data_IF_273133988212
#
_entry.id   IF_273133988212
#
_cell.length_a   1.000
_cell.length_b   1.000
_cell.length_c   1.000
_cell.angle_alpha   90.00
_cell.angle_beta   90.00
_cell.angle_gamma   90.00
#
_symmetry.space_group_name_H-M   'P 1'
#
loop_
_entity.id
_entity.type
_entity.pdbx_description
1 polymer ?
#
# COMPACT_ATOMS: atom_id res chain seq x y z
N UNK A 1 -0.96 -3.04 -28.93
CA UNK A 1 -0.74 -3.21 -27.88
C UNK A 1 -0.87 -4.57 -27.94
N UNK A 2 0.24 -5.87 -28.16
CA UNK A 2 0.12 -6.97 -27.86
C UNK A 2 -0.43 -7.33 -26.61
N UNK A 3 -1.47 -8.20 -26.50
CA UNK A 3 -2.01 -9.00 -25.08
C UNK A 3 -1.94 -10.00 -25.29
N UNK A 4 -1.75 -11.16 -24.17
CA UNK A 4 -1.21 -12.00 -23.88
C UNK A 4 -3.09 -12.77 -22.81
N UNK A 5 -4.14 -13.23 -23.14
CA UNK A 5 -5.35 -13.60 -22.23
C UNK A 5 -4.94 -15.17 -22.40
N UNK A 6 -5.17 -14.83 -20.58
CA UNK A 6 -4.42 -16.85 -19.93
C UNK A 6 -5.99 -16.75 -18.88
N UNK A 7 -6.79 -18.13 -19.73
CA UNK A 7 -7.72 -18.38 -19.01
C UNK A 7 -7.32 -19.49 -17.97
N UNK A 8 -7.90 -19.53 -16.89
CA UNK A 8 -7.92 -20.98 -15.64
C UNK A 8 -9.03 -21.42 -15.21
N UNK A 9 -9.16 -22.99 -15.94
CA UNK A 9 -10.22 -23.63 -16.00
C UNK A 9 -10.61 -23.67 -14.29
N UNK A 10 -10.10 -24.07 -13.93
CA UNK A 10 -9.92 -24.38 -12.19
C UNK A 10 -10.24 -23.44 -11.26
N UNK A 11 -10.74 -22.32 -12.07
CA UNK A 11 -10.79 -20.96 -10.87
C UNK A 11 -9.84 -20.57 -10.33
N UNK A 12 -8.60 -20.82 -9.96
CA UNK A 12 -7.57 -20.52 -9.02
C UNK A 12 -6.57 -20.88 -9.54
N UNK A 13 -5.26 -20.02 -8.97
CA UNK A 13 -4.02 -19.58 -9.53
C UNK A 13 -2.90 -20.31 -7.88
N UNK A 14 -2.04 -20.54 -8.17
CA UNK A 14 -1.36 -21.39 -7.12
C UNK A 14 -0.19 -20.62 -7.29
N UNK A 15 0.25 -20.08 -6.51
CA UNK A 15 1.77 -19.29 -6.45
C UNK A 15 2.00 -19.33 -4.97
N UNK A 16 3.27 -19.49 -4.36
CA UNK A 16 3.18 -18.49 -2.93
C UNK A 16 3.89 -17.38 -3.01
N UNK A 17 3.77 -15.94 -2.01
CA UNK A 17 4.95 -15.42 -1.93
C UNK A 17 5.96 -15.82 -1.23
N UNK A 18 7.28 -14.88 -1.88
CA UNK A 18 8.44 -15.48 -1.11
C UNK A 18 8.67 -14.71 0.47
N UNK A 19 8.00 -13.53 0.57
CA UNK A 19 7.75 -13.24 2.02
C UNK A 19 7.32 -13.85 3.18
N UNK A 20 6.04 -14.20 2.69
CA UNK A 20 4.99 -15.55 3.63
C UNK A 20 4.34 -16.73 3.18
N UNK A 21 5.17 -17.80 2.53
CA UNK A 21 4.82 -18.69 1.75
C UNK A 21 3.04 -19.26 2.07
N UNK A 22 2.76 -18.46 3.23
CA UNK A 22 1.21 -18.89 3.26
C UNK A 22 0.49 -17.92 2.82
N UNK A 23 0.90 -16.84 2.37
CA UNK A 23 -0.27 -16.15 1.12
C UNK A 23 0.38 -15.77 -0.09
N UNK A 24 -0.97 -16.11 -0.93
CA UNK A 24 -0.94 -16.65 -2.50
C UNK A 24 0.22 -15.42 -2.98
N UNK A 25 0.47 -15.55 -4.07
CA UNK A 25 0.88 -14.50 -4.90
C UNK A 25 -0.36 -13.95 -5.81
N UNK A 26 -0.37 -12.85 -5.76
CA UNK A 26 -1.69 -12.28 -6.45
C UNK A 26 -1.46 -11.10 -6.73
N UNK A 27 -2.12 -10.72 -8.23
CA UNK A 27 -1.97 -11.34 -9.58
C UNK A 27 -1.03 -12.23 -9.86
N UNK A 28 -0.67 -13.04 -10.68
CA UNK A 28 0.40 -13.57 -11.73
C UNK A 28 1.73 -12.72 -12.22
N UNK A 29 2.72 -13.35 -11.54
CA UNK A 29 3.86 -11.92 -11.95
C UNK A 29 3.96 -11.91 -13.47
N UNK A 30 4.73 -11.07 -14.05
CA UNK A 30 4.68 -11.36 -15.21
C UNK A 30 5.91 -12.31 -15.56
N UNK A 31 6.78 -12.49 -14.63
CA UNK A 31 8.29 -12.73 -14.71
C UNK A 31 7.57 -14.77 -14.64
N UNK A 32 6.68 -15.03 -13.69
CA UNK A 32 6.31 -16.54 -14.21
C UNK A 32 5.64 -16.57 -14.92
N UNK A 33 4.64 -15.36 -15.77
CA UNK A 33 4.06 -15.64 -16.93
C UNK A 33 5.16 -16.69 -18.17
N UNK A 34 6.33 -15.35 -17.88
CA UNK A 34 6.98 -15.69 -18.92
C UNK A 34 7.56 -16.77 -18.77
N UNK A 35 7.80 -17.08 -17.37
CA UNK A 35 8.65 -18.43 -17.45
C UNK A 35 7.93 -19.60 -18.06
N UNK A 36 6.27 -19.54 -18.08
CA UNK A 36 5.29 -20.84 -18.34
C UNK A 36 5.13 -20.78 -20.34
N UNK A 37 5.82 -18.83 -20.71
CA UNK A 37 6.53 -19.69 -21.97
C UNK A 37 6.90 -20.24 -22.25
N UNK A 38 8.13 -19.92 -21.90
CA UNK A 38 9.46 -20.25 -22.44
C UNK A 38 9.16 -22.16 -21.74
N UNK A 39 8.33 -22.76 -20.94
CA UNK A 39 8.17 -24.04 -20.75
C UNK A 39 7.35 -24.58 -21.74
N UNK A 40 6.71 -23.77 -22.21
CA UNK A 40 5.61 -24.58 -23.80
C UNK A 40 6.06 -24.10 -24.64
N UNK A 41 7.71 -23.88 -24.57
CA UNK A 41 8.25 -24.10 -25.88
C UNK A 41 9.07 -24.99 -25.79
N UNK A 42 9.62 -25.60 -24.65
CA UNK A 42 10.45 -26.89 -24.82
C UNK A 42 9.18 -27.97 -24.28
N UNK A 43 7.94 -27.53 -24.49
CA UNK A 43 6.88 -29.11 -23.87
C UNK A 43 7.13 -30.17 -25.09
N UNK A 44 7.10 -31.13 -24.25
CA UNK A 44 6.91 -32.65 -24.73
C UNK A 44 8.79 -32.92 -25.91
N UNK A 45 9.61 -32.36 -25.27
CA UNK A 45 11.10 -32.61 -24.88
C UNK A 45 11.54 -31.69 -26.42
N UNK A 46 10.91 -30.81 -27.44
CA UNK A 46 10.99 -30.09 -28.53
C UNK A 46 12.36 -29.08 -28.03
N UNK A 47 12.90 -28.76 -29.06
CA UNK A 47 13.84 -27.53 -28.70
C UNK A 47 12.75 -26.37 -29.57
N UNK A 48 13.20 -25.08 -28.99
CA UNK A 48 12.64 -23.91 -29.56
C UNK A 48 12.88 -23.33 -31.26
N UNK A 49 12.16 -23.47 -32.16
CA UNK A 49 12.85 -23.06 -33.58
C UNK A 49 13.34 -21.34 -32.82
N UNK A 50 14.42 -20.86 -34.02
CA UNK A 50 15.24 -19.51 -34.22
C UNK A 50 13.61 -18.73 -34.12
N UNK A 51 12.27 -18.80 -34.51
CA UNK A 51 11.99 -17.89 -34.66
C UNK A 51 10.92 -17.41 -33.00
N UNK A 52 10.89 -18.84 -32.62
CA UNK A 52 10.03 -18.96 -30.88
C UNK A 52 11.15 -17.79 -30.04
N UNK A 53 12.65 -18.38 -30.44
CA UNK A 53 13.46 -17.67 -29.34
C UNK A 53 14.01 -16.23 -29.76
N UNK A 54 13.50 -15.58 -31.06
CA UNK A 54 13.65 -14.31 -31.15
C UNK A 54 12.18 -13.74 -30.97
N UNK A 55 10.86 -14.45 -30.61
CA UNK A 55 9.72 -13.64 -30.08
C UNK A 55 9.71 -13.88 -28.79
N UNK A 56 10.30 -14.74 -27.93
CA UNK A 56 10.49 -14.89 -26.58
C UNK A 56 11.50 -13.78 -25.92
N UNK A 57 13.37 -13.61 -26.82
CA UNK A 57 13.73 -12.47 -26.49
C UNK A 57 13.24 -10.84 -26.67
N UNK A 58 12.18 -10.71 -27.72
CA UNK A 58 11.36 -9.69 -27.78
C UNK A 58 10.52 -9.02 -26.87
N UNK A 59 10.03 -10.31 -26.35
CA UNK A 59 9.04 -9.96 -24.96
C UNK A 59 9.73 -10.12 -23.78
N UNK A 60 10.66 -10.28 -23.59
CA UNK A 60 11.31 -10.37 -22.58
C UNK A 60 12.15 -9.22 -22.26
N UNK A 61 12.15 -8.23 -23.81
CA UNK A 61 12.78 -7.32 -23.19
C UNK A 61 11.98 -5.83 -23.57
N UNK A 62 10.31 -6.37 -23.75
CA UNK A 62 9.29 -6.01 -23.82
C UNK A 62 8.83 -4.97 -22.34
N UNK A 63 8.44 -3.83 -22.32
CA UNK A 63 8.26 -2.55 -21.03
C UNK A 63 7.23 -3.69 -20.20
N UNK A 64 7.74 -3.47 -18.68
CA UNK A 64 6.29 -3.86 -18.26
C UNK A 64 4.98 -3.87 -18.61
N UNK A 65 4.23 -5.23 -18.77
CA UNK A 65 3.03 -5.31 -19.48
C UNK A 65 1.73 -4.62 -18.71
N UNK A 66 0.93 -3.85 -18.99
CA UNK A 66 -0.56 -3.79 -18.16
C UNK A 66 -1.01 -4.94 -17.79
N UNK A 67 -1.83 -5.42 -16.20
CA UNK A 67 -2.69 -6.58 -16.27
C UNK A 67 -3.78 -6.20 -16.08
N UNK A 68 -4.90 -7.17 -16.76
CA UNK A 68 -5.90 -7.32 -16.35
C UNK A 68 -6.18 -8.55 -15.45
N UNK A 69 -7.26 -8.68 -14.42
CA UNK A 69 -7.49 -9.49 -13.19
C UNK A 69 -8.36 -9.48 -12.89
N UNK A 70 -9.47 -10.43 -12.43
CA UNK A 70 -10.50 -10.30 -11.55
C UNK A 70 -10.16 -10.29 -9.95
N UNK A 71 -11.14 -9.77 -9.37
CA UNK A 71 -11.02 -9.78 -7.76
C UNK A 71 -10.75 -11.17 -6.90
N UNK A 72 -9.67 -11.77 -6.30
CA UNK A 72 -9.80 -13.18 -6.09
C UNK A 72 -9.53 -13.07 -4.14
N UNK A 73 -10.14 -14.24 -4.15
CA UNK A 73 -9.73 -14.53 -2.26
C UNK A 73 -8.42 -15.39 -2.34
N UNK A 74 -7.67 -14.24 -1.36
CA UNK A 74 -6.23 -14.31 -1.27
C UNK A 74 -6.47 -14.96 0.05
N UNK A 75 -6.80 -15.79 0.75
CA UNK A 75 -6.58 -16.31 2.11
C UNK A 75 -5.29 -17.17 2.68
N UNK A 76 -4.87 -16.93 3.65
CA UNK A 76 -3.60 -17.36 3.97
C UNK A 76 -3.65 -19.19 3.35
N UNK A 77 -3.28 -20.15 3.15
CA UNK A 77 -3.14 -21.02 3.21
C UNK A 77 -3.51 -21.93 4.28
N UNK A 78 -4.06 -23.35 5.01
CA UNK A 78 -4.14 -23.96 5.85
C UNK A 78 -2.82 -25.22 5.42
N UNK A 79 -2.74 -25.76 6.78
CA UNK A 79 -1.32 -26.58 6.89
C UNK A 79 -2.10 -27.90 6.11
N UNK A 80 -1.64 -28.29 4.98
CA UNK A 80 -1.92 -29.31 4.09
C UNK A 80 -0.64 -30.73 4.74
N UNK A 81 -1.00 -31.97 6.04
CA UNK A 81 -0.22 -33.07 5.63
C UNK A 81 0.18 -33.51 4.59
N UNK A 82 1.00 -33.62 4.10
CA UNK A 82 1.18 -34.50 2.88
C UNK A 82 2.53 -35.86 2.86
N UNK A 83 2.32 -36.69 2.27
CA UNK A 83 3.11 -38.10 2.75
C UNK A 83 4.77 -37.68 1.95
N UNK A 84 5.81 -37.99 3.01
CA UNK A 84 7.64 -38.08 2.32
C UNK A 84 7.10 -38.91 1.87
N UNK A 85 7.95 -38.98 0.61
CA UNK A 85 8.18 -40.13 -0.81
C UNK A 85 9.10 -40.26 -0.54
N UNK A 86 10.37 -39.80 0.18
CA UNK A 86 11.60 -40.17 0.53
C UNK A 86 12.11 -40.10 1.69
N UNK A 87 11.38 -40.90 2.59
CA UNK A 87 12.42 -40.87 3.68
C UNK A 87 13.92 -41.04 3.82
N UNK A 88 14.56 -40.05 4.16
CA UNK A 88 15.66 -40.04 4.54
C UNK A 88 16.42 -41.28 5.69
N UNK A 89 15.76 -42.34 6.00
CA UNK A 89 16.16 -43.14 6.85
C UNK A 89 15.76 -44.65 7.02
N UNK A 90 15.47 -45.20 5.36
CA UNK A 90 15.80 -46.43 5.08
C UNK A 90 16.97 -47.13 4.86
N UNK A 91 18.28 -46.84 5.20
CA UNK A 91 18.99 -47.40 5.00
C UNK A 91 20.25 -46.87 5.92
N UNK A 92 20.07 -46.31 7.01
CA UNK A 92 21.15 -46.24 7.90
C UNK A 92 20.31 -46.59 9.19
N UNK A 93 18.96 -47.01 9.37
CA UNK A 93 19.04 -47.94 10.74
C UNK A 93 20.43 -48.68 11.30
N UNK A 94 21.34 -48.30 12.36
CA UNK A 94 21.87 -48.98 13.00
C UNK A 94 21.14 -50.32 13.80
N UNK A 95 21.70 -51.57 13.43
CA UNK A 95 20.74 -52.93 14.24
C UNK A 95 20.99 -52.32 15.84
N UNK A 96 19.98 -52.55 15.76
CA UNK A 96 18.98 -52.63 17.38
C UNK A 96 18.24 -51.78 17.68
N UNK A 97 18.01 -50.59 16.92
CA UNK A 97 16.39 -49.51 17.20
C UNK A 97 15.25 -50.41 16.43
N UNK A 98 14.54 -51.15 16.60
CA UNK A 98 13.42 -51.23 16.38
C UNK A 98 12.35 -49.90 16.43
N UNK A 99 12.26 -49.32 15.40
CA UNK A 99 11.56 -48.05 15.23
C UNK A 99 10.06 -48.65 14.79
N UNK A 100 9.16 -48.54 15.65
CA UNK A 100 7.86 -49.30 15.51
C UNK A 100 7.34 -48.76 14.77
N UNK A 101 5.50 -49.19 13.90
CA UNK A 101 5.03 -49.60 12.87
C UNK A 101 4.44 -47.74 12.26
N UNK A 102 5.06 -46.89 13.36
CA UNK A 102 4.09 -45.61 13.78
C UNK A 102 4.17 -43.92 13.21
N UNK A 103 5.83 -44.12 12.97
CA UNK A 103 6.15 -42.54 12.86
C UNK A 103 5.32 -41.88 11.85
N UNK A 104 4.91 -40.64 11.82
CA UNK A 104 3.71 -39.91 10.97
C UNK A 104 4.64 -39.46 10.13
N UNK A 105 4.10 -40.40 8.82
CA UNK A 105 5.32 -40.08 7.42
C UNK A 105 4.50 -39.16 6.43
N UNK A 106 3.97 -37.80 7.68
CA UNK A 106 3.28 -36.79 6.77
C UNK A 106 4.34 -35.52 7.07
N UNK A 107 4.93 -34.99 6.17
CA UNK A 107 5.02 -33.54 6.48
C UNK A 107 4.39 -32.07 6.40
N UNK A 108 4.12 -31.10 7.07
CA UNK A 108 3.23 -29.83 6.65
C UNK A 108 3.55 -29.17 5.47
N UNK A 109 2.57 -29.09 5.22
CA UNK A 109 3.17 -28.45 3.37
C UNK A 109 2.35 -27.03 3.29
N UNK A 110 2.09 -25.89 2.97
CA UNK A 110 1.18 -25.20 2.37
C UNK A 110 1.63 -25.22 0.94
N UNK A 111 -0.25 -25.37 0.84
CA UNK A 111 -0.69 -24.38 -0.88
C UNK A 111 -1.28 -23.30 -1.06
N UNK A 112 -0.89 -22.65 -1.16
CA UNK A 112 -1.36 -20.87 -1.18
C UNK A 112 -2.08 -21.02 -2.71
N UNK A 113 -3.10 -20.60 -2.70
CA UNK A 113 -4.17 -20.35 -3.72
C UNK A 113 -5.09 -19.13 -3.62
N UNK A 114 -5.19 -18.58 -4.87
CA UNK A 114 -5.64 -17.47 -5.40
C UNK A 114 -7.17 -17.67 -5.83
N UNK A 115 -8.29 -17.66 -5.25
CA UNK A 115 -9.36 -18.54 -6.25
C UNK A 115 -10.65 -16.60 -6.62
N UNK A 116 -10.47 -17.37 -8.00
CA UNK A 116 -11.32 -16.12 -8.64
C UNK A 116 -12.61 -16.25 -8.62
N UNK A 117 -13.27 -14.79 -8.47
CA UNK A 117 -14.52 -14.89 -8.06
C UNK A 117 -15.07 -13.77 -9.19
N UNK A 118 -14.48 -13.59 -10.05
CA UNK A 118 -14.93 -13.16 -11.41
C UNK A 118 -14.68 -14.16 -12.27
N UNK A 119 -14.87 -13.74 -13.85
CA UNK A 119 -14.31 -14.74 -14.82
C UNK A 119 -12.83 -14.97 -14.64
N UNK A 120 -12.50 -16.44 -14.73
CA UNK A 120 -11.30 -16.66 -14.37
C UNK A 120 -9.81 -16.42 -15.38
N UNK A 121 -9.88 -15.29 -15.84
CA UNK A 121 -9.03 -14.56 -16.76
C UNK A 121 -8.05 -13.83 -16.24
N UNK A 122 -6.74 -13.94 -16.73
CA UNK A 122 -5.94 -12.81 -16.84
C UNK A 122 -5.39 -12.63 -17.96
N UNK A 123 -5.22 -11.12 -18.47
CA UNK A 123 -4.64 -10.69 -19.04
C UNK A 123 -3.43 -9.97 -18.63
N UNK A 124 -2.05 -9.97 -19.61
CA UNK A 124 -0.98 -9.04 -19.74
C UNK A 124 -0.81 -8.48 -21.16
N UNK A 125 -0.76 -7.19 -20.76
CA UNK A 125 -0.75 -6.39 -22.54
C UNK A 125 0.68 -5.29 -21.84
N UNK A 126 1.96 -5.67 -23.11
CA UNK A 126 2.80 -4.83 -23.84
C UNK A 126 2.31 -3.89 -24.57
N UNK A 127 3.38 -3.03 -24.37
CA UNK A 127 3.09 -1.54 -25.51
C UNK A 127 3.93 -1.72 -26.29
N UNK A 128 4.23 -2.96 -27.49
CA UNK A 128 5.20 -3.59 -28.43
C UNK A 128 4.17 -3.40 -29.79
N UNK A 129 5.09 -3.29 -30.82
CA UNK A 129 4.03 -3.67 -32.06
C UNK A 129 4.42 -5.17 -32.58
N UNK A 130 4.24 -5.42 -32.86
CA UNK A 130 4.17 -7.58 -33.81
C UNK A 130 3.95 -7.08 -34.96
N UNK A 131 4.47 -7.74 -35.67
CA UNK A 131 4.45 -8.46 -37.15
C UNK A 131 3.18 -9.21 -36.86
N UNK A 132 2.53 -9.53 -37.92
CA UNK A 132 0.94 -10.63 -37.95
C UNK A 132 1.97 -12.48 -38.10
N UNK A 133 3.18 -12.51 -38.61
CA UNK A 133 4.04 -13.99 -38.19
C UNK A 133 4.46 -13.92 -36.89
N UNK A 134 4.85 -12.94 -36.35
CA UNK A 134 5.71 -13.19 -35.07
C UNK A 134 4.18 -12.93 -34.27
N UNK A 135 3.11 -12.49 -34.24
CA UNK A 135 2.18 -13.02 -33.36
C UNK A 135 1.35 -13.94 -33.89
N UNK A 136 1.37 -14.87 -34.73
CA UNK A 136 1.12 -16.47 -34.90
C UNK A 136 1.87 -17.31 -34.30
N UNK A 137 3.18 -16.85 -34.19
CA UNK A 137 4.59 -17.75 -33.09
C UNK A 137 3.99 -17.54 -31.80
N UNK A 138 3.61 -16.37 -31.18
CA UNK A 138 3.26 -16.20 -30.15
C UNK A 138 2.42 -16.99 -29.39
N UNK A 139 1.37 -16.84 -30.45
CA UNK A 139 -0.09 -17.54 -30.20
C UNK A 139 -0.18 -19.34 -30.18
N UNK A 140 1.00 -19.36 -31.18
CA UNK A 140 0.94 -21.23 -31.27
C UNK A 140 1.92 -21.53 -30.06
N UNK A 141 2.75 -20.66 -29.12
CA UNK A 141 3.52 -20.99 -28.01
C UNK A 141 2.74 -20.83 -26.84
N UNK A 142 1.80 -19.23 -26.92
CA UNK A 142 1.11 -19.68 -25.18
C UNK A 142 -0.26 -20.55 -25.70
N UNK A 143 -0.70 -21.66 -26.99
CA UNK A 143 -1.69 -22.34 -27.30
C UNK A 143 -1.17 -23.94 -26.34
N UNK A 144 0.29 -24.09 -26.35
CA UNK A 144 1.01 -25.24 -25.42
C UNK A 144 1.35 -24.73 -23.71
N UNK A 145 1.10 -23.79 -23.52
CA UNK A 145 0.91 -23.55 -21.50
C UNK A 145 0.11 -24.61 -21.03
N UNK A 146 0.71 -25.05 -20.31
CA UNK A 146 -0.13 -26.34 -19.32
C UNK A 146 -0.48 -25.90 -17.74
N UNK A 147 0.59 -24.89 -17.68
CA UNK A 147 0.18 -24.37 -15.95
C UNK A 147 0.97 -23.13 -16.09
N UNK A 148 0.80 -21.98 -15.11
CA UNK A 148 1.44 -20.70 -14.86
C UNK A 148 1.64 -21.51 -12.96
N UNK A 149 2.82 -21.02 -12.61
CA UNK A 149 3.28 -21.24 -11.44
C UNK A 149 3.82 -22.71 -10.90
N UNK A 150 2.38 -23.35 -10.69
CA UNK A 150 2.47 -24.80 -10.29
C UNK A 150 1.41 -25.85 -10.94
N UNK A 151 1.75 -27.02 -11.29
CA UNK A 151 1.16 -27.83 -11.64
C UNK A 151 -0.22 -27.97 -11.57
N UNK A 152 -0.77 -27.48 -10.20
CA UNK A 152 -2.35 -27.58 -9.43
C UNK A 152 -3.34 -25.96 -10.39
N UNK A 153 -2.42 -25.27 -11.32
CA UNK A 153 -2.95 -23.99 -11.60
C UNK A 153 -2.69 -24.16 -13.47
N UNK A 154 -3.55 -24.91 -13.96
CA UNK A 154 -3.71 -25.36 -15.20
C UNK A 154 -4.53 -24.54 -16.18
N UNK A 155 -4.38 -23.91 -17.40
CA UNK A 155 -4.42 -22.75 -17.77
C UNK A 155 -4.67 -23.39 -19.28
N UNK A 156 -5.53 -22.29 -20.07
CA UNK A 156 -5.16 -22.00 -21.61
C UNK A 156 -4.88 -20.67 -22.13
N UNK A 157 -4.23 -20.35 -23.14
CA UNK A 157 -3.58 -18.84 -23.56
C UNK A 157 -3.74 -18.58 -25.10
N UNK A 158 -3.82 -17.68 -25.02
CA UNK A 158 -3.65 -16.98 -26.63
C UNK A 158 -3.47 -15.34 -26.40
N UNK A 159 -2.72 -14.97 -27.79
CA UNK A 159 -2.12 -13.63 -28.29
C UNK A 159 -2.87 -12.94 -29.03
N UNK A 160 -3.54 -11.97 -28.67
CA UNK A 160 -4.17 -10.86 -29.31
C UNK A 160 -3.42 -9.63 -29.68
N UNK A 161 -3.63 -8.94 -30.76
CA UNK A 161 -2.76 -7.94 -31.29
C UNK A 161 -3.69 -6.31 -30.75
N UNK A 162 -4.52 -6.61 -30.57
CA UNK A 162 -4.88 -5.39 -29.63
C UNK A 162 -5.40 -6.01 -28.74
N UNK A 163 -5.76 -5.28 -26.88
CA UNK A 163 -6.36 -4.92 -26.04
C UNK A 163 -7.54 -4.81 -25.98
N UNK A 164 -8.66 -5.09 -25.30
CA UNK A 164 -9.99 -5.03 -25.93
C UNK A 164 -10.71 -4.19 -24.72
N UNK A 165 -10.21 -4.42 -23.31
CA UNK A 165 -10.65 -4.27 -21.92
C UNK A 165 -9.54 -3.57 -20.84
N UNK A 166 -10.03 -2.66 -20.08
CA UNK A 166 -9.79 -1.73 -19.25
C UNK A 166 -8.46 -2.66 -18.11
N UNK A 167 -7.37 -2.71 -18.12
CA UNK A 167 -6.67 -3.27 -17.22
C UNK A 167 -6.78 -2.55 -15.85
N UNK A 168 -6.33 -3.85 -14.47
CA UNK A 168 -6.88 -3.56 -13.32
C UNK A 168 -5.46 -2.79 -12.64
N UNK A 169 -4.53 -3.09 -13.19
CA UNK A 169 -3.10 -3.24 -12.76
C UNK A 169 -2.19 -2.01 -14.13
N UNK A 170 -1.61 -0.89 -14.10
CA UNK A 170 -0.70 -0.44 -15.21
C UNK A 170 0.63 -0.18 -14.51
N UNK A 171 1.51 -0.09 -15.18
CA UNK A 171 3.41 0.58 -14.71
C UNK A 171 3.29 1.58 -14.66
N UNK A 172 3.46 2.21 -13.12
CA UNK A 172 3.84 3.04 -13.28
C UNK A 172 5.23 3.05 -11.93
N UNK A 173 5.77 4.24 -12.32
CA UNK A 173 7.14 4.56 -11.57
C UNK A 173 6.55 5.18 -9.83
N UNK A 174 5.55 5.43 -9.63
CA UNK A 174 4.93 5.67 -9.08
C UNK A 174 3.26 4.97 -7.70
N UNK A 175 3.94 3.95 -8.16
CA UNK A 175 3.38 2.69 -7.78
C UNK A 175 3.52 1.96 -6.59
N UNK A 176 2.58 1.10 -5.94
CA UNK A 176 2.79 0.83 -4.68
C UNK A 176 2.48 -0.70 -4.67
N UNK A 177 2.63 -1.05 -5.73
CA UNK A 177 2.20 -2.47 -6.19
C UNK A 177 3.80 -2.94 -6.83
N UNK A 178 4.22 -4.37 -6.11
CA UNK A 178 5.54 -4.63 -7.22
C UNK A 178 5.66 -6.01 -7.33
N UNK A 179 5.58 -5.89 -8.64
CA UNK A 179 5.53 -6.99 -9.35
C UNK A 179 6.78 -7.36 -9.97
N UNK A 180 7.20 -9.11 -10.37
CA UNK A 180 8.40 -9.06 -10.82
C UNK A 180 8.40 -9.23 -12.44
N UNK A 181 8.89 -8.54 -12.66
CA UNK A 181 9.09 -8.35 -14.26
C UNK A 181 10.31 -9.04 -14.94
N UNK A 182 9.92 -9.52 -15.99
CA UNK A 182 11.58 -9.68 -17.19
C UNK A 182 12.29 -9.28 -17.04
N UNK A 183 13.65 -9.05 -17.24
CA UNK A 183 14.70 -8.24 -17.79
C UNK A 183 15.97 -9.15 -19.07
N UNK A 184 16.39 -8.39 -20.17
CA UNK A 184 17.09 -8.94 -21.21
C UNK A 184 18.57 -10.46 -19.96
N UNK A 185 18.59 -10.97 -20.50
CA UNK A 185 19.07 -12.21 -19.71
C UNK A 185 18.11 -13.66 -19.39
N UNK A 186 17.15 -12.71 -19.10
CA UNK A 186 15.98 -14.61 -19.16
C UNK A 186 16.08 -15.29 -19.39
N UNK A 187 15.41 -15.45 -20.48
CA UNK A 187 15.62 -16.79 -21.35
C UNK A 187 16.81 -17.51 -21.36
N UNK A 188 18.55 -17.06 -21.59
CA UNK A 188 19.45 -17.82 -21.12
C UNK A 188 19.54 -18.16 -20.00
N UNK A 189 19.41 -17.40 -19.06
CA UNK A 189 18.86 -17.90 -17.71
C UNK A 189 18.22 -19.44 -17.34
N UNK A 190 16.89 -19.08 -18.05
CA UNK A 190 16.40 -20.36 -17.83
C UNK A 190 16.34 -21.45 -18.63
N UNK A 191 17.55 -21.28 -20.16
CA UNK A 191 18.00 -22.24 -20.82
C UNK A 191 18.78 -23.26 -20.21
N UNK A 192 19.87 -22.31 -19.26
CA UNK A 192 21.01 -23.13 -18.59
C UNK A 192 20.43 -23.54 -17.18
N UNK A 193 19.35 -23.12 -16.52
CA UNK A 193 18.71 -23.86 -15.61
C UNK A 193 18.29 -25.30 -16.21
N UNK A 194 17.88 -25.32 -17.03
CA UNK A 194 16.92 -26.45 -17.78
C UNK A 194 18.13 -27.51 -18.14
N UNK A 195 19.14 -27.18 -18.87
CA UNK A 195 20.54 -27.79 -19.55
C UNK A 195 21.31 -27.72 -18.07
N UNK A 196 21.57 -27.69 -16.57
CA UNK A 196 21.81 -28.10 -15.36
C UNK A 196 21.26 -29.40 -15.03
N UNK A 197 19.83 -29.66 -15.11
CA UNK A 197 19.49 -31.24 -14.64
C UNK A 197 18.50 -30.56 -13.34
N UNK A 198 17.61 -31.70 -13.15
CA UNK A 198 16.90 -31.65 -11.40
C UNK A 198 17.38 -32.09 -10.74
N UNK A 199 19.33 -31.88 -10.97
CA UNK A 199 19.92 -32.49 -9.70
C UNK A 199 20.79 -31.41 -8.41
N UNK A 200 19.85 -30.09 -8.32
CA UNK A 200 20.38 -29.60 -7.57
C UNK A 200 18.24 -29.08 -6.37
N UNK A 201 19.18 -29.90 -4.94
CA UNK A 201 17.96 -29.84 -3.96
C UNK A 201 16.87 -28.26 -4.41
N UNK A 202 17.54 -27.12 -5.15
CA UNK A 202 17.15 -25.69 -4.33
C UNK A 202 17.43 -25.35 -6.09
N UNK A 203 16.23 -24.68 -6.45
CA UNK A 203 16.18 -23.71 -7.53
C UNK A 203 17.13 -22.22 -7.21
N UNK A 204 17.66 -21.66 -7.65
CA UNK A 204 18.45 -20.76 -7.21
C UNK A 204 17.79 -19.22 -7.79
N UNK A 205 17.98 -18.71 -6.82
CA UNK A 205 17.37 -17.25 -6.74
C UNK A 205 17.38 -16.71 -8.59
N UNK A 206 16.11 -16.44 -8.94
CA UNK A 206 16.40 -15.93 -10.37
C UNK A 206 17.07 -14.57 -10.33
N UNK A 207 17.61 -14.66 -11.13
CA UNK A 207 18.96 -13.26 -11.41
C UNK A 207 18.58 -12.06 -12.35
N UNK A 208 17.68 -12.62 -13.67
CA UNK A 208 17.04 -11.55 -14.94
C UNK A 208 15.72 -11.46 -14.34
N UNK A 209 15.12 -11.00 -13.08
CA UNK A 209 13.28 -10.23 -12.58
C UNK A 209 14.23 -9.14 -12.07
N UNK A 210 13.39 -8.02 -11.99
CA UNK A 210 13.39 -6.74 -11.61
C UNK A 210 11.91 -6.86 -11.03
N UNK A 211 12.18 -5.89 -9.72
CA UNK A 211 10.51 -5.41 -8.97
C UNK A 211 10.14 -4.51 -10.13
N UNK A 212 9.15 -4.28 -11.23
CA UNK A 212 8.29 -2.79 -11.44
C UNK A 212 7.43 -2.84 -10.40
N UNK A 213 7.11 -1.27 -10.17
CA UNK A 213 6.16 -0.78 -9.58
C UNK A 213 4.32 -0.88 -10.02
N UNK A 214 3.63 -0.62 -9.79
CA UNK A 214 2.14 -1.07 -10.77
C UNK A 214 1.28 -0.02 -9.37
N UNK A 215 0.25 0.20 -10.52
CA UNK A 215 -1.13 1.30 -9.84
C UNK A 215 -1.91 0.76 -10.67
N UNK A 216 -3.57 0.95 -9.55
CA UNK A 216 -4.28 0.47 -10.11
C UNK A 216 -5.01 1.67 -11.01
N UNK A 217 -4.72 1.74 -12.19
CA UNK A 217 -5.42 2.66 -13.19
C UNK A 217 -6.81 3.19 -12.31
N UNK A 218 -6.93 4.45 -11.65
CA UNK A 218 -7.62 4.83 -11.30
C UNK A 218 -8.88 4.85 -12.55
N UNK A 219 -10.22 4.59 -12.07
CA UNK A 219 -11.43 4.51 -12.57
C UNK A 219 -11.61 5.79 -13.13
N UNK A 220 -11.79 6.58 -14.60
CA UNK A 220 -12.01 7.74 -14.53
C UNK A 220 -11.75 8.84 -13.62
N UNK A 221 -11.23 9.77 -13.21
CA UNK A 221 -11.24 10.54 -12.02
C UNK A 221 -12.26 11.55 -11.32
N UNK A 222 -13.27 10.39 -10.39
CA UNK A 222 -13.85 11.26 -10.04
C UNK A 222 -12.89 12.08 -9.10
N UNK A 223 -13.46 13.45 -9.81
CA UNK A 223 -12.10 14.96 -9.91
C UNK A 223 -11.84 14.48 -8.29
N UNK A 224 -10.45 14.00 -8.36
CA UNK A 224 -9.69 13.56 -7.14
C UNK A 224 -9.56 15.30 -6.08
N UNK A 225 -9.51 15.71 -4.99
CA UNK A 225 -9.27 16.67 -4.56
C UNK A 225 -8.22 16.30 -3.63
N UNK A 226 -6.72 16.73 -4.33
CA UNK A 226 -5.97 17.03 -3.60
C UNK A 226 -5.53 17.74 -2.25
N UNK A 227 -5.18 17.27 -1.23
CA UNK A 227 -4.67 18.07 0.02
C UNK A 227 -4.25 18.85 -0.51
N UNK A 228 -3.94 20.28 0.08
CA UNK A 228 -2.59 21.53 0.04
C UNK A 228 -1.59 21.60 0.71
N UNK A 229 -1.59 20.21 1.34
CA UNK A 229 -0.43 20.50 2.17
C UNK A 229 0.76 18.80 1.43
N UNK A 230 1.96 19.37 1.24
CA UNK A 230 2.95 18.22 1.80
C UNK A 230 2.73 17.67 2.66
N UNK A 231 3.58 16.29 3.24
CA UNK A 231 3.61 15.69 4.60
C UNK A 231 5.03 14.87 4.62
N UNK A 232 5.54 15.46 5.90
CA UNK A 232 6.88 14.96 6.49
C UNK A 232 6.24 14.10 8.07
N UNK A 233 6.89 12.80 7.94
CA UNK A 233 7.00 12.20 9.52
C UNK A 233 8.03 12.15 10.17
N UNK A 234 7.75 12.31 11.43
CA UNK A 234 9.14 12.05 11.86
C UNK A 234 8.17 11.54 13.44
N UNK A 235 9.18 10.52 13.58
CA UNK A 235 9.13 9.45 14.94
C UNK A 235 9.07 10.05 16.25
N UNK A 236 8.57 10.01 17.25
CA UNK A 236 8.72 10.60 18.66
C UNK A 236 9.28 9.13 19.93
N UNK A 237 10.52 9.32 19.81
CA UNK A 237 11.14 8.07 21.20
C UNK A 237 10.90 8.66 22.55
N UNK A 238 11.43 7.90 23.65
CA UNK A 238 11.52 8.32 24.92
C UNK A 238 10.59 9.14 25.50
N UNK A 239 9.42 9.27 24.87
CA UNK A 239 8.47 10.26 25.85
C UNK A 239 6.80 9.49 25.20
N UNK A 240 5.65 9.85 26.19
CA UNK A 240 4.62 9.15 25.99
C UNK A 240 4.02 10.45 26.34
N UNK A 241 2.75 10.95 25.65
CA UNK A 241 1.63 11.76 25.19
C UNK A 241 0.62 11.29 25.06
N UNK A 242 -1.03 11.57 25.60
CA UNK A 242 -1.98 11.20 24.87
C UNK A 242 -2.12 12.58 23.53
N UNK A 243 -3.67 11.79 22.70
CA UNK A 243 -3.96 12.53 21.85
C UNK A 243 -4.77 13.81 21.92
N UNK A 244 -5.00 13.68 23.36
CA UNK A 244 -5.46 14.50 24.11
C UNK A 244 -5.39 16.00 24.53
N UNK A 245 -3.66 15.87 24.26
CA UNK A 245 -2.53 17.04 24.89
C UNK A 245 -2.12 17.50 23.26
N UNK A 246 -2.84 17.16 21.80
CA UNK A 246 -2.53 17.71 20.85
C UNK A 246 -1.99 19.03 20.77
N UNK A 247 -2.65 19.10 20.77
CA UNK A 247 -2.40 21.26 20.76
C UNK A 247 -1.70 21.30 21.72
N UNK A 248 -0.89 20.99 22.61
CA UNK A 248 0.23 21.41 23.37
C UNK A 248 1.42 21.11 22.72
N UNK A 249 1.61 19.38 22.51
CA UNK A 249 2.30 19.10 21.63
C UNK A 249 2.46 19.81 19.98
N UNK A 250 2.51 19.86 19.34
CA UNK A 250 2.03 21.08 18.03
C UNK A 250 3.03 22.33 18.54
N UNK A 251 2.33 22.50 19.79
CA UNK A 251 2.95 24.12 19.89
C UNK A 251 3.90 23.78 20.20
N UNK A 252 4.74 22.90 20.69
CA UNK A 252 5.90 22.42 21.77
C UNK A 252 7.06 22.29 19.98
N UNK A 253 6.29 21.20 18.89
CA UNK A 253 7.46 21.56 18.10
C UNK A 253 7.42 22.91 17.30
N UNK A 254 6.06 23.39 17.01
CA UNK A 254 6.52 24.91 16.24
C UNK A 254 6.99 25.71 16.89
N UNK A 255 7.67 25.60 18.39
CA UNK A 255 8.63 26.47 19.17
C UNK A 255 9.93 25.99 18.80
N UNK A 256 10.20 24.69 19.13
CA UNK A 256 11.26 24.16 18.35
C UNK A 256 11.83 23.47 17.29
N UNK A 257 11.19 24.05 15.91
CA UNK A 257 11.15 24.24 14.49
C UNK A 257 11.43 25.91 14.21
N UNK A 258 10.74 26.58 14.93
CA UNK A 258 11.12 28.22 15.03
C UNK A 258 12.60 28.45 15.57
N UNK A 259 12.93 27.78 16.84
CA UNK A 259 14.12 28.13 17.02
C UNK A 259 15.48 27.70 16.28
N UNK A 260 15.34 26.65 15.75
CA UNK A 260 15.73 26.22 14.51
C UNK A 260 15.94 27.21 13.49
N UNK A 261 15.10 27.30 12.72
CA UNK A 261 15.24 28.09 11.32
C UNK A 261 15.56 29.45 11.22
N UNK A 262 15.46 30.15 12.34
CA UNK A 262 15.90 31.30 12.79
C UNK A 262 15.06 32.46 12.62
N UNK A 263 15.66 33.85 12.42
CA UNK A 263 15.11 34.91 12.03
C UNK A 263 14.42 34.90 10.32
N UNK A 264 15.00 34.11 9.45
CA UNK A 264 14.88 34.18 7.94
C UNK A 264 13.65 33.50 7.98
N UNK A 265 12.56 33.11 8.49
CA UNK A 265 11.29 32.24 8.41
C UNK A 265 10.18 32.77 7.83
N UNK A 266 9.69 31.88 6.84
CA UNK A 266 8.45 32.09 6.38
C UNK A 266 7.17 32.39 6.84
N UNK A 267 6.01 32.93 6.06
CA UNK A 267 5.34 33.35 6.96
C UNK A 267 4.21 31.99 7.41
N UNK A 268 4.03 31.22 6.49
CA UNK A 268 3.32 29.78 6.84
C UNK A 268 3.84 29.20 7.74
N UNK A 269 5.09 29.54 8.45
CA UNK A 269 5.99 28.61 9.65
C UNK A 269 5.35 30.02 11.03
N UNK A 270 5.24 31.04 10.72
CA UNK A 270 5.08 32.60 11.88
C UNK A 270 3.58 32.27 12.35
N UNK A 271 2.70 31.77 11.13
CA UNK A 271 1.35 31.46 11.80
C UNK A 271 0.66 32.37 12.29
N UNK A 272 0.98 33.93 11.90
CA UNK A 272 0.50 35.42 12.09
C UNK A 272 0.11 35.91 11.36
N UNK A 273 -0.31 35.92 9.69
CA UNK A 273 -0.89 36.28 8.20
C UNK A 273 -1.92 34.96 8.29
N UNK A 274 -3.48 35.46 8.83
CA UNK A 274 -4.18 34.81 8.45
C UNK A 274 -4.61 34.43 6.90
N UNK A 275 -3.92 35.54 5.91
CA UNK A 275 -4.45 35.33 4.41
C UNK A 275 -3.38 34.10 3.71
N UNK A 276 -2.52 33.59 4.56
CA UNK A 276 -1.63 32.70 4.03
C UNK A 276 -2.02 31.18 4.65
N UNK A 277 -2.19 29.76 4.00
CA UNK A 277 -1.88 28.78 4.60
C UNK A 277 -0.79 28.75 5.51
N UNK A 278 -0.97 28.15 7.24
CA UNK A 278 0.41 27.35 7.61
C UNK A 278 0.51 26.43 7.70
N UNK A 279 1.52 25.93 8.21
CA UNK A 279 2.48 24.70 8.82
C UNK A 279 1.83 23.78 9.84
N UNK A 280 1.20 23.16 9.34
CA UNK A 280 0.35 22.13 10.61
C UNK A 280 1.19 21.37 11.15
N UNK A 281 0.89 21.18 12.64
CA UNK A 281 1.92 20.01 13.29
C UNK A 281 1.56 19.28 14.06
N UNK A 282 1.11 18.30 13.45
CA UNK A 282 0.28 17.23 13.72
C UNK A 282 0.40 16.00 14.47
N UNK A 283 0.57 15.69 15.88
CA UNK A 283 0.79 14.47 16.48
C UNK A 283 -0.32 13.85 16.00
N UNK A 284 0.67 12.66 15.70
CA UNK A 284 0.22 11.52 15.23
C UNK A 284 -0.17 10.33 16.59
N UNK A 285 -1.30 9.86 17.00
CA UNK A 285 -1.91 9.13 17.44
C UNK A 285 -1.96 7.63 17.05
N UNK A 286 -1.47 6.43 18.07
CA UNK A 286 -1.67 5.44 17.89
C UNK A 286 -3.09 4.92 17.84
N UNK A 287 -3.85 4.77 16.98
CA UNK A 287 -5.49 4.67 16.92
C UNK A 287 -6.24 3.75 16.19
N UNK A 288 -7.64 3.17 16.29
CA UNK A 288 -7.85 2.41 15.48
C UNK A 288 -7.41 1.01 15.04
N UNK A 289 -7.04 0.69 15.68
CA UNK A 289 -6.78 -0.80 16.69
C UNK A 289 -7.30 -1.40 17.68
N UNK A 290 -7.51 -3.13 18.17
CA UNK A 290 -7.84 -3.29 19.57
C UNK A 290 -7.20 -2.99 20.38
N UNK A 291 -5.91 -2.78 20.40
CA UNK A 291 -5.28 -1.97 21.53
C UNK A 291 -4.36 -0.41 21.39
N UNK A 292 -5.18 0.04 20.81
CA UNK A 292 -5.03 1.91 20.50
C UNK A 292 -5.46 2.11 21.78
N UNK A 293 -4.50 3.20 22.37
CA UNK A 293 -4.77 3.83 23.46
C UNK A 293 -4.54 5.62 23.72
N UNK A 294 -4.55 5.96 22.07
CA UNK A 294 -4.38 6.93 21.43
C UNK A 294 -2.74 7.41 22.36
N UNK A 295 -1.92 7.11 22.54
CA UNK A 295 -0.56 7.31 22.50
C UNK A 295 0.05 8.18 20.98
N UNK A 296 0.52 9.44 21.34
CA UNK A 296 1.29 10.06 20.40
C UNK A 296 2.80 9.12 20.28
N UNK A 297 3.22 8.80 19.32
CA UNK A 297 3.76 8.10 18.47
C UNK A 297 4.94 8.75 17.73
N UNK A 298 3.87 9.87 17.05
CA UNK A 298 5.17 10.57 16.16
C UNK A 298 4.21 11.76 15.55
N UNK A 299 5.05 12.69 15.38
CA UNK A 299 4.04 13.92 14.53
C UNK A 299 4.24 14.07 13.24
N UNK A 300 3.28 14.36 12.27
CA UNK A 300 3.66 15.04 10.96
C UNK A 300 3.51 16.53 11.24
N UNK A 301 4.44 16.87 10.13
CA UNK A 301 4.06 18.69 9.42
C UNK A 301 3.91 18.15 7.92
N UNK A 302 2.66 18.97 8.33
CA UNK A 302 2.07 19.18 6.52
C UNK A 302 2.24 20.94 5.98
N UNK A 303 3.37 20.94 5.42
CA UNK A 303 3.85 22.03 4.56
C UNK A 303 2.66 22.68 3.13
N UNK A 304 2.45 23.75 3.23
CA UNK A 304 1.23 24.36 2.65
C UNK A 304 1.84 24.00 1.23
N UNK A 305 1.53 23.61 -0.21
CA UNK A 305 1.74 23.64 -1.38
C UNK A 305 2.00 24.48 -1.94
N UNK A 306 1.23 25.76 -1.77
CA UNK A 306 1.65 26.83 -1.74
C UNK A 306 3.11 27.94 -1.59
N UNK A 307 3.97 27.40 -0.55
CA UNK A 307 4.94 27.95 -0.05
C UNK A 307 5.98 27.70 -1.27
N UNK A 308 7.04 28.54 -1.14
CA UNK A 308 7.78 29.07 -1.41
C UNK A 308 8.69 27.86 -1.76
N UNK A 309 9.19 27.57 -3.15
CA UNK A 309 10.43 26.28 -2.59
C UNK A 309 11.31 26.39 -1.73
N UNK A 310 12.57 27.69 -1.94
CA UNK A 310 13.44 28.00 -0.80
C UNK A 310 13.14 28.03 0.47
N UNK A 311 12.07 28.59 0.76
CA UNK A 311 11.53 28.12 2.31
C UNK A 311 10.97 26.93 3.11
N UNK A 312 10.70 26.40 1.79
CA UNK A 312 10.34 25.07 2.10
C UNK A 312 11.25 23.99 2.20
N UNK A 313 12.56 24.20 1.78
CA UNK A 313 13.46 23.09 1.62
C UNK A 313 14.25 23.54 2.90
N UNK A 314 14.11 25.39 2.95
CA UNK A 314 15.27 26.02 4.56
C UNK A 314 14.42 24.87 5.80
N UNK A 315 12.77 24.62 5.49
CA UNK A 315 12.21 24.42 6.75
C UNK A 315 12.34 22.84 7.03
N UNK A 316 12.56 22.17 5.93
CA UNK A 316 12.66 20.73 5.75
C UNK A 316 14.60 20.49 6.21
N UNK A 317 14.95 21.34 6.24
CA UNK A 317 16.57 20.83 5.74
C UNK A 317 16.86 21.17 7.48
N UNK A 318 16.34 21.93 8.13
CA UNK A 318 15.82 22.48 9.60
C UNK A 318 15.61 21.44 10.43
N UNK A 319 14.48 20.82 10.18
CA UNK A 319 13.52 20.21 10.69
C UNK A 319 14.43 18.60 10.57
N UNK A 320 15.15 18.32 9.47
CA UNK A 320 16.23 17.18 9.13
C UNK A 320 17.20 17.31 10.46
N UNK A 321 17.42 18.01 10.98
CA UNK A 321 18.34 18.28 11.66
C UNK A 321 17.76 18.24 13.67
N UNK A 322 16.50 18.26 13.65
CA UNK A 322 15.76 18.37 15.24
C UNK A 322 15.74 17.01 15.49
N UNK A 323 16.76 16.40 16.38
CA UNK A 323 17.05 14.77 17.15
C UNK A 323 16.57 14.82 18.34
N UNK A 324 16.31 15.96 19.12
CA UNK A 324 15.68 16.20 20.41
C UNK A 324 14.80 16.92 20.51
N UNK A 325 13.67 16.79 20.75
CA UNK A 325 12.86 17.70 21.23
C UNK A 325 11.90 17.56 22.62
N UNK A 326 12.13 19.48 23.12
CA UNK A 326 11.96 19.64 24.72
C UNK A 326 10.46 19.88 24.76
N UNK A 327 9.78 18.64 25.54
CA UNK A 327 8.34 18.93 26.19
C UNK A 327 7.77 19.58 26.70
N UNK A 328 6.68 19.78 26.88
CA UNK A 328 5.99 21.11 28.07
C UNK A 328 5.83 20.62 29.34
N UNK A 329 6.37 19.01 30.02
CA UNK A 329 6.57 18.85 30.68
C UNK A 329 8.03 18.59 31.35
N UNK A 330 8.92 19.21 30.69
CA UNK A 330 10.34 19.32 30.78
C UNK A 330 11.22 17.99 30.20
N UNK A 331 10.33 16.71 29.94
CA UNK A 331 10.93 15.51 29.12
C UNK A 331 11.24 16.49 27.91
N UNK A 332 12.58 15.15 27.44
CA UNK A 332 12.82 15.29 25.93
C UNK A 332 12.76 14.29 24.95
N UNK A 333 11.88 14.57 24.52
CA UNK A 333 11.93 13.10 23.34
C UNK A 333 13.00 12.85 22.36
N UNK A 334 13.10 11.67 21.83
CA UNK A 334 14.26 11.41 20.53
C UNK A 334 13.03 11.99 19.71
N UNK A 335 13.59 12.56 18.66
CA UNK A 335 12.88 12.85 16.88
C UNK A 335 13.78 11.83 16.31
N UNK A 336 13.39 11.27 15.13
CA UNK A 336 13.63 10.31 13.96
C UNK A 336 12.70 10.69 12.81
N UNK A 337 13.32 10.73 11.71
CA UNK A 337 12.61 11.01 10.31
C UNK A 337 12.26 9.21 10.11
N UNK A 338 11.07 9.07 9.39
CA UNK A 338 10.39 8.25 9.11
C UNK A 338 10.54 8.02 7.46
N UNK A 339 10.66 6.79 7.04
CA UNK A 339 10.57 6.61 5.87
C UNK A 339 9.74 5.40 5.70
N UNK A 340 8.37 5.68 4.84
CA UNK A 340 7.41 4.41 4.94
C UNK A 340 8.27 3.34 4.28
N UNK A 341 7.53 2.09 5.25
CA UNK A 341 7.72 1.02 4.76
C UNK A 341 6.71 -0.35 5.76
N UNK A 342 7.00 -1.34 5.46
CA UNK A 342 5.99 -2.67 6.32
C UNK A 342 6.20 -2.45 7.80
N UNK A 343 7.57 -2.39 7.94
CA UNK A 343 7.62 -2.15 9.54
C UNK A 343 7.52 -1.14 9.95
N UNK A 344 6.82 0.16 9.41
CA UNK A 344 6.79 1.13 9.91
C UNK A 344 5.29 1.08 10.97
N UNK A 345 5.27 1.29 11.85
CA UNK A 345 4.04 1.69 12.37
C UNK A 345 2.70 2.41 11.90
N UNK A 346 1.51 1.74 11.84
CA UNK A 346 0.68 2.45 10.88
C UNK A 346 0.15 3.51 10.98
N UNK A 347 -0.07 4.15 12.04
CA UNK A 347 -0.15 5.64 12.61
C UNK A 347 1.24 6.40 12.12
N UNK A 348 2.46 6.05 11.91
CA UNK A 348 3.35 6.63 11.16
C UNK A 348 3.28 6.55 9.75
N UNK A 349 2.18 5.94 9.17
CA UNK A 349 2.42 5.73 7.70
C UNK A 349 1.68 6.96 6.95
N UNK A 350 2.23 7.46 5.65
CA UNK A 350 1.46 9.08 5.47
C UNK A 350 0.45 8.56 4.89
N UNK A 351 0.05 7.03 4.30
CA UNK A 351 -1.16 6.47 3.52
C UNK A 351 -2.17 6.47 4.85
N UNK A 352 -1.70 5.93 5.96
CA UNK A 352 -3.11 6.39 7.07
C UNK A 352 -3.54 7.51 7.40
N UNK A 353 -2.96 8.52 6.66
CA UNK A 353 -3.72 9.97 7.26
C UNK A 353 -4.02 10.89 5.82
N UNK A 354 -3.90 10.42 5.14
CA UNK A 354 -3.39 10.78 3.53
C UNK A 354 -4.47 10.08 2.40
N UNK A 355 -4.32 8.84 2.39
CA UNK A 355 -4.80 8.00 1.76
C UNK A 355 -6.49 8.79 0.94
N UNK A 356 -6.91 8.23 -0.05
CA UNK A 356 -7.79 9.08 -0.74
C UNK A 356 -9.08 8.73 -0.17
N UNK A 357 -9.81 9.11 0.10
CA UNK A 357 -11.19 8.66 0.60
C UNK A 357 -12.42 9.46 0.49
N UNK A 358 -13.88 8.91 0.35
CA UNK A 358 -15.10 10.17 0.75
C UNK A 358 -15.47 9.78 2.19
N UNK A 359 -15.04 8.92 2.58
CA UNK A 359 -15.39 9.06 4.20
C UNK A 359 -14.68 9.52 5.01
N UNK A 360 -14.68 9.88 6.27
CA UNK A 360 -13.72 10.55 6.91
C UNK A 360 -13.95 10.82 8.62
N UNK A 361 -13.43 10.50 9.48
CA UNK A 361 -13.66 10.70 10.46
C UNK A 361 -12.48 10.97 11.56
N UNK A 362 -13.74 12.21 12.58
CA UNK A 362 -11.90 12.77 13.06
C UNK A 362 -10.93 12.14 14.99
N UNK A 363 -9.96 11.87 14.57
CA UNK A 363 -9.25 11.34 14.98
C UNK A 363 -9.10 12.45 16.86
N UNK A 364 -9.04 13.56 16.65
CA UNK A 364 -9.05 14.76 17.67
C UNK A 364 -10.01 15.51 17.18
N UNK A 365 -11.26 16.21 18.07
CA UNK A 365 -12.48 16.32 18.01
C UNK A 365 -11.75 18.11 17.30
N UNK A 366 -12.84 18.16 16.60
CA UNK A 366 -12.68 19.68 16.09
C UNK A 366 -13.40 21.22 17.01
N UNK A 367 -12.63 22.09 17.07
CA UNK A 367 -12.70 23.09 17.44
C UNK A 367 -13.63 23.79 16.51
N UNK A 368 -14.81 24.03 16.83
CA UNK A 368 -15.56 25.18 15.36
C UNK A 368 -15.09 26.57 15.92
N UNK A 369 -14.46 26.92 14.56
CA UNK A 369 -14.26 28.36 13.99
C UNK A 369 -15.05 28.95 14.25
N UNK A 370 -16.16 28.75 14.16
CA UNK A 370 -17.62 30.06 14.49
C UNK A 370 -18.67 29.02 14.88
N UNK A 371 -18.88 29.09 16.13
CA UNK A 371 -19.66 28.05 17.15
C UNK A 371 -21.20 28.78 16.93
N UNK A 372 -22.25 28.09 17.18
CA UNK A 372 -23.32 28.79 16.80
C UNK A 372 -23.68 28.69 18.53
N UNK A 373 -25.03 30.15 18.06
CA UNK A 373 -25.52 30.25 19.30
C UNK A 373 -26.58 29.51 19.67
N UNK A 374 -27.07 28.60 19.21
CA UNK A 374 -27.82 27.55 19.99
C UNK A 374 -27.20 26.13 19.81
N UNK A 375 -26.52 25.19 20.37
CA UNK A 375 -26.49 23.61 20.06
C UNK A 375 -27.38 22.92 19.86
N UNK A 376 -27.75 22.58 18.51
CA UNK A 376 -27.89 21.02 18.39
C UNK A 376 -27.79 20.57 17.09
N UNK A 377 -27.69 19.38 16.81
CA UNK A 377 -27.46 18.75 15.65
C UNK A 377 -26.87 19.07 14.34
N UNK A 378 -28.08 20.09 14.28
CA UNK A 378 -28.12 20.39 12.56
C UNK A 378 -27.30 22.28 12.35
N UNK A 379 -26.95 22.85 13.27
CA UNK A 379 -26.24 24.34 13.87
C UNK A 379 -24.83 23.92 13.82
N UNK A 380 -24.60 22.47 14.32
CA UNK A 380 -23.26 21.68 14.73
C UNK A 380 -23.01 21.29 13.67
N UNK A 381 -23.20 20.40 12.86
CA UNK A 381 -23.31 20.13 11.83
C UNK A 381 -22.67 21.34 10.62
N UNK A 382 -23.66 22.21 10.27
CA UNK A 382 -23.76 23.63 9.68
C UNK A 382 -21.87 24.10 9.96
N UNK A 383 -22.02 24.72 11.45
CA UNK A 383 -21.05 24.64 11.55
C UNK A 383 -19.35 24.09 11.41
N UNK A 384 -19.38 22.89 11.39
CA UNK A 384 -18.09 21.64 10.91
C UNK A 384 -18.40 21.92 9.05
N UNK A 385 -19.11 21.77 8.62
CA UNK A 385 -18.84 22.41 7.31
C UNK A 385 -18.39 23.82 7.21
N UNK A 386 -18.88 24.92 7.91
CA UNK A 386 -18.07 25.99 7.54
C UNK A 386 -16.52 26.31 7.93
N UNK A 387 -15.71 24.64 8.82
CA UNK A 387 -14.91 24.70 9.63
C UNK A 387 -14.28 23.82 8.21
N UNK A 388 -14.69 23.19 7.82
CA UNK A 388 -13.98 22.64 6.25
C UNK A 388 -13.59 23.42 5.44
N UNK A 389 -14.77 23.77 5.38
CA UNK A 389 -15.15 25.03 3.98
C UNK A 389 -13.52 26.17 4.33
N UNK A 390 -14.01 26.50 5.45
CA UNK A 390 -12.60 27.51 5.51
C UNK A 390 -10.95 27.03 5.70
N UNK A 391 -11.04 25.42 5.62
CA UNK A 391 -9.95 25.06 5.54
C UNK A 391 -9.59 24.24 4.25
N UNK A 392 -10.46 24.79 2.84
CA UNK A 392 -9.94 24.51 1.96
C UNK A 392 -10.63 23.06 1.44
N UNK A 393 -11.23 22.80 2.44
CA UNK A 393 -12.31 21.24 1.68
C UNK A 393 -13.60 21.57 1.25
N UNK A 394 -14.10 20.48 0.25
CA UNK A 394 -15.20 20.74 -0.26
C UNK A 394 -16.18 20.60 0.80
N UNK A 395 -17.41 21.05 0.67
CA UNK A 395 -18.67 20.94 1.87
C UNK A 395 -18.96 19.76 1.09
N UNK A 396 -19.02 18.70 2.20
CA UNK A 396 -19.57 17.48 2.70
C UNK A 396 -20.45 17.45 2.50
N UNK A 397 -21.50 15.75 1.78
CA UNK A 397 -22.84 15.84 1.45
C UNK A 397 -23.36 15.34 2.75
N UNK A 398 -22.57 14.69 3.48
CA UNK A 398 -22.96 14.29 4.49
C UNK A 398 -21.74 14.36 6.04
N UNK A 399 -23.11 15.17 7.37
CA UNK A 399 -21.87 15.42 8.44
C UNK A 399 -22.51 15.01 9.81
N UNK A 400 -22.27 13.89 10.18
CA UNK A 400 -22.70 13.74 11.91
C UNK A 400 -21.51 14.17 13.27
N UNK A 401 -22.24 15.07 13.89
CA UNK A 401 -21.66 15.47 14.99
C UNK A 401 -21.32 14.43 16.19
N UNK A 402 -20.48 13.87 16.67
CA UNK A 402 -20.65 12.83 17.57
C UNK A 402 -19.91 13.39 18.90
N UNK A 403 -19.53 12.73 20.14
CA UNK A 403 -18.95 13.51 21.48
C UNK A 403 -18.09 12.42 21.51
N UNK A 404 -17.59 11.00 20.45
CA UNK A 404 -16.91 10.40 20.73
C UNK A 404 -16.33 10.12 19.61
N UNK A 405 -14.96 9.45 18.83
CA UNK A 405 -14.24 9.16 17.61
C UNK A 405 -15.19 7.48 17.28
N UNK A 406 -15.00 7.29 16.46
CA UNK A 406 -14.83 5.77 15.20
C UNK A 406 -13.75 4.97 15.83
N UNK A 407 -12.14 5.86 16.38
CA UNK A 407 -11.12 5.13 16.45
C UNK A 407 -10.99 4.61 17.96
N UNK A 408 -11.19 3.72 17.91
CA UNK A 408 -10.21 3.28 19.47
C UNK A 408 -8.91 3.84 19.56
N UNK A 409 -8.95 4.20 20.75
CA UNK A 409 -7.87 4.96 21.23
C UNK A 409 -7.79 6.24 20.98
N UNK A 410 -8.70 7.33 20.23
CA UNK A 410 -8.94 8.41 20.20
C UNK A 410 -9.41 9.04 21.44
N UNK A 411 -9.11 10.03 21.91
CA UNK A 411 -9.68 10.78 23.16
C UNK A 411 -11.62 11.31 23.20
N UNK A 412 -11.82 11.09 23.93
CA UNK A 412 -13.22 11.90 24.07
C UNK A 412 -13.38 13.05 23.94
N UNK A 413 -14.42 13.84 22.78
CA UNK A 413 -14.30 15.14 22.96
C UNK A 413 -14.29 15.94 23.94
N UNK A 414 -15.14 15.64 25.26
CA UNK A 414 -14.36 16.21 26.72
C UNK A 414 -13.00 16.36 27.40
N UNK A 415 -12.11 15.43 26.66
CA UNK A 415 -10.82 15.09 27.35
C UNK A 415 -10.06 16.31 26.94
N UNK A 416 -10.31 16.70 25.35
CA UNK A 416 -9.38 17.94 25.08
C UNK A 416 -10.06 19.21 25.84
N UNK A 417 -8.91 19.71 26.83
CA UNK A 417 -8.56 20.61 27.73
C UNK A 417 -8.45 22.03 27.48
N UNK A 418 -10.04 22.61 27.28
CA UNK A 418 -10.32 23.77 26.61
C UNK A 418 -11.70 24.23 26.67
N UNK A 419 -12.01 25.50 27.23
CA UNK A 419 -13.78 25.82 27.29
C UNK A 419 -14.35 26.22 25.91
N UNK A 420 -13.35 26.12 24.72
CA UNK A 420 -14.20 26.10 23.37
C UNK A 420 -14.95 24.90 23.11
N UNK A 421 -16.24 25.09 22.28
CA UNK A 421 -16.85 24.23 21.98
C UNK A 421 -16.51 23.35 21.15
N UNK A 422 -16.81 21.86 21.19
CA UNK A 422 -15.56 20.79 20.60
C UNK A 422 -16.54 19.67 20.26
N UNK A 423 -16.18 18.99 19.07
CA UNK A 423 -17.30 17.75 18.49
C UNK A 423 -15.92 16.79 17.85
N UNK A 424 -16.64 15.19 17.90
CA UNK A 424 -15.63 14.34 16.96
C UNK A 424 -17.20 14.81 15.77
N UNK A 425 -16.14 14.24 14.08
CA UNK A 425 -17.44 14.32 12.87
C UNK A 425 -17.07 13.08 12.47
N UNK A 426 -18.12 12.58 12.15
CA UNK A 426 -18.08 11.92 10.41
C UNK A 426 -18.35 12.44 9.79
N UNK A 427 -18.32 12.51 8.46
CA UNK A 427 -18.17 13.58 7.49
C UNK A 427 -18.29 12.53 5.99
N UNK A 428 -19.08 12.90 4.88
CA UNK A 428 -19.11 11.99 3.41
C UNK A 428 -19.00 13.16 2.64
N UNK A 429 -18.10 13.02 1.77
CA UNK A 429 -17.67 13.92 0.84
C UNK A 429 -18.13 13.30 -1.08
N UNK A 430 -18.80 14.39 -1.55
CA UNK A 430 -19.38 13.65 -2.97
C UNK A 430 -18.55 13.02 -3.84
N UNK A 431 -17.22 13.32 -3.56
CA UNK A 431 -15.95 12.61 -4.06
C UNK A 431 -14.64 12.05 -3.13
N UNK A 432 -13.91 11.34 -3.93
CA UNK A 432 -12.62 11.19 -3.27
C UNK A 432 -11.93 12.69 -2.62
N UNK A 433 -11.11 12.68 -1.52
CA UNK A 433 -10.42 13.55 -1.07
C UNK A 433 -9.47 13.16 -0.38
N UNK A 434 -8.33 13.60 -0.96
CA UNK A 434 -6.64 13.24 -0.28
C UNK A 434 -6.83 13.90 1.00
N UNK A 435 -6.30 13.47 1.95
CA UNK A 435 -5.77 14.03 3.09
C UNK A 435 -3.80 14.62 3.19
N UNK A 436 -3.68 14.98 4.20
CA UNK A 436 -4.74 15.25 5.74
C UNK A 436 -5.70 16.06 5.47
N UNK A 437 -6.84 15.61 5.91
CA UNK A 437 -7.56 16.31 6.43
C UNK A 437 -7.62 16.89 7.64
N UNK A 438 -7.81 18.21 7.95
CA UNK A 438 -7.83 19.44 9.13
C UNK A 438 -9.05 20.21 8.88
N UNK A 439 -9.27 20.55 9.77
CA UNK A 439 -10.26 21.32 10.28
C UNK A 439 -10.53 22.48 11.74
N UNK A 440 -11.38 23.49 11.74
CA UNK A 440 -11.32 24.21 13.12
C UNK A 440 -9.96 24.94 13.76
N UNK A 441 -10.52 25.05 14.55
CA UNK A 441 -9.52 26.85 14.95
C UNK A 441 -8.04 26.50 15.47
N UNK A 442 -7.66 25.15 16.40
CA UNK A 442 -6.41 24.84 16.28
C UNK A 442 -6.40 23.42 15.37
N UNK A 443 -6.38 23.51 14.08
CA UNK A 443 -5.81 22.24 13.06
C UNK A 443 -5.12 22.44 12.80
N UNK A 444 -4.43 23.60 13.09
CA UNK A 444 -2.49 23.41 12.55
C UNK A 444 -1.81 22.66 13.74
N UNK A 445 -2.76 22.68 15.30
CA UNK A 445 -1.60 22.06 15.95
C UNK A 445 -2.26 20.77 16.47
N UNK A 446 -2.71 19.90 15.57
CA UNK A 446 -2.83 18.61 15.62
C UNK A 446 -4.46 18.00 16.55
N UNK A 447 -5.60 19.53 16.42
CA UNK A 447 -6.66 19.35 16.86
C UNK A 447 -7.69 19.62 15.52
N UNK A 448 -8.86 18.59 15.56
CA UNK A 448 -9.77 18.47 14.13
C UNK A 448 -8.80 17.78 13.29
N UNK A 449 -8.48 16.49 13.26
CA UNK A 449 -7.41 16.27 12.54
C UNK A 449 -8.17 14.82 12.25
N UNK A 450 -8.64 14.55 10.79
CA UNK A 450 -9.07 13.51 10.69
C UNK A 450 -8.60 12.16 10.04
N UNK A 451 -9.11 11.00 10.28
CA UNK A 451 -8.65 9.58 9.32
C UNK A 451 -9.57 9.30 7.98
N UNK A 452 -8.96 8.56 7.54
CA UNK A 452 -10.19 7.84 6.62
C UNK A 452 -10.46 6.73 7.33
N UNK A 453 -11.92 6.75 6.92
CA UNK A 453 -12.63 5.56 7.96
C UNK A 453 -12.79 4.35 6.84
N UNK A 454 -11.95 3.32 7.91
CA UNK A 454 -11.97 2.00 6.96
C UNK A 454 -13.71 1.37 6.40
N UNK A 455 -13.51 0.20 5.40
CA UNK A 455 -14.67 0.15 5.12
C UNK A 455 -15.72 -0.48 6.35
N UNK A 456 -15.11 -1.27 7.05
CA UNK A 456 -15.64 -1.63 8.55
C UNK A 456 -16.32 -0.48 8.85
N UNK A 457 -16.12 0.90 9.53
CA UNK A 457 -17.00 1.71 9.90
C UNK A 457 -18.06 2.96 9.13
N UNK A 458 -17.49 2.39 8.33
CA UNK A 458 -18.51 2.83 7.11
C UNK A 458 -20.47 2.74 7.20
N UNK A 459 -20.73 2.63 8.28
CA UNK A 459 -22.31 2.37 9.10
C UNK A 459 -23.17 4.00 8.74
#
# INVERSE_FOLDING_TARGET
MLELQIGFPGGRYFAANNADPRQPEWPPHPSRVYSALVAAAYAGGRQPSAAERQALQQLEAAPPPAIRFPEADVRPAADAYVPVNDPRTRIEAKKGQSQGPLMPNRQVRQFPAAYMLGEPEVALAWDINVSADELQVLDTLAARMTHVGTSHAFVTATFHAQAEAVPTLVPSAAGDIFLRVTRPGRLIELDRLAQQGHGTLRRPPPMAEVLAAYTSPAAAPETLIASRYDWVTLRLRDASWGADTANTLGRALRRAAMALIGDDMAAEVHGHDEEVPHVAWLPLPDVGHVHARGRVIGIAIALPLSMKEQDRLAALASLARLQRLTLPDGQVAGVAPVIDGPEVPVALRSSTWRQASTHWSTVTPVLLDRPPRKSNSDTVAAALADSLDLAGFPRPVSIRACQTSDFDGAPAAMDIPTRVPRWHARIVFDRPVEGPVIAGRWKNFGVGLFRPTPMELRS
#
